data_IF_567819458471
#
_entry.id   IF_567819458471
#
_cell.length_a   1.000
_cell.length_b   1.000
_cell.length_c   1.000
_cell.angle_alpha   90.00
_cell.angle_beta   90.00
_cell.angle_gamma   90.00
#
_symmetry.space_group_name_H-M   'P 1'
#
loop_
_entity.id
_entity.type
_entity.pdbx_description
1 polymer ?
#
# COMPACT_ATOMS: atom_id res chain seq x y z
N UNK A 1 58.13 -6.87 27.81
CA UNK A 1 57.69 -8.37 27.92
C UNK A 1 55.80 -8.24 28.32
N UNK A 2 55.16 -8.78 27.70
CA UNK A 2 53.74 -8.80 27.77
C UNK A 2 53.40 -9.40 29.33
N UNK A 3 52.40 -9.45 29.80
CA UNK A 3 51.10 -10.07 30.72
C UNK A 3 50.01 -9.06 31.24
N UNK A 4 48.86 -9.17 30.41
CA UNK A 4 47.68 -8.83 30.86
C UNK A 4 47.35 -8.90 32.34
N UNK A 5 47.18 -7.48 32.86
CA UNK A 5 46.44 -7.90 34.20
C UNK A 5 45.17 -6.88 34.26
N UNK A 6 44.35 -6.20 33.84
CA UNK A 6 42.89 -6.54 34.60
C UNK A 6 42.74 -5.77 35.61
N UNK A 7 42.13 -4.93 34.89
CA UNK A 7 41.17 -3.70 35.75
C UNK A 7 40.16 -3.82 34.19
N UNK A 8 39.50 -3.94 34.37
CA UNK A 8 37.61 -4.60 34.82
C UNK A 8 36.75 -3.65 34.89
N UNK A 9 35.94 -3.77 33.60
CA UNK A 9 34.34 -3.41 33.72
C UNK A 9 33.95 -1.79 33.55
N UNK A 10 33.95 -1.55 32.33
CA UNK A 10 32.44 -0.65 32.58
C UNK A 10 32.04 -0.63 31.04
N UNK A 11 30.99 -1.17 30.40
CA UNK A 11 30.50 -0.69 29.25
C UNK A 11 30.25 -1.50 28.03
N UNK A 12 30.15 -3.45 28.01
CA UNK A 12 30.01 -4.14 27.31
C UNK A 12 28.99 -4.94 28.07
N UNK A 13 27.47 -5.07 28.58
CA UNK A 13 26.88 -6.40 28.61
C UNK A 13 24.91 -5.85 28.95
N UNK A 14 24.88 -5.37 28.34
CA UNK A 14 23.35 -4.95 27.62
C UNK A 14 23.15 -5.24 26.37
N UNK A 15 23.99 -5.49 25.27
CA UNK A 15 23.94 -5.17 23.92
C UNK A 15 23.44 -6.95 23.38
N UNK A 16 23.63 -8.05 23.86
CA UNK A 16 23.80 -9.61 23.44
C UNK A 16 22.15 -10.03 23.52
N UNK A 17 21.50 -9.82 25.06
CA UNK A 17 20.26 -10.39 24.76
C UNK A 17 18.82 -9.75 23.95
N UNK A 18 19.08 -8.22 24.08
CA UNK A 18 18.04 -7.18 23.72
C UNK A 18 18.12 -7.06 21.78
N UNK A 19 19.69 -7.36 21.78
CA UNK A 19 19.79 -7.33 19.92
C UNK A 19 19.16 -8.53 19.08
N UNK A 20 19.35 -9.56 20.08
CA UNK A 20 18.89 -11.04 19.31
C UNK A 20 17.67 -11.36 19.56
N UNK A 21 16.50 -10.52 20.70
CA UNK A 21 15.55 -10.48 20.90
C UNK A 21 14.56 -9.36 19.76
N UNK A 22 15.24 -8.60 19.18
CA UNK A 22 15.20 -7.94 17.93
C UNK A 22 15.11 -8.54 16.58
N UNK A 23 16.09 -9.74 16.42
CA UNK A 23 16.03 -10.20 15.72
C UNK A 23 15.51 -11.73 15.46
N UNK A 24 15.08 -12.15 16.20
CA UNK A 24 13.86 -12.96 16.90
C UNK A 24 12.20 -12.47 16.20
N UNK A 25 12.18 -11.51 17.28
CA UNK A 25 10.57 -10.57 16.60
C UNK A 25 10.64 -10.27 14.98
N UNK A 26 11.67 -10.22 14.59
CA UNK A 26 11.60 -9.87 13.19
C UNK A 26 11.20 -11.09 12.38
N UNK A 27 11.74 -12.00 12.72
CA UNK A 27 11.60 -13.79 12.03
C UNK A 27 10.07 -14.34 12.54
N UNK A 28 9.50 -14.00 13.73
CA UNK A 28 7.96 -14.57 14.03
C UNK A 28 7.19 -14.03 13.45
N UNK A 29 7.35 -13.07 12.44
CA UNK A 29 6.24 -11.94 11.51
C UNK A 29 6.08 -12.76 10.66
N UNK A 30 6.17 -14.12 10.18
CA UNK A 30 5.80 -14.46 8.91
C UNK A 30 4.45 -15.21 9.55
N UNK A 31 3.18 -14.53 9.68
CA UNK A 31 1.74 -14.64 10.08
C UNK A 31 1.00 -13.92 10.46
N UNK A 32 1.09 -12.44 10.45
CA UNK A 32 0.03 -11.44 10.43
C UNK A 32 0.66 -10.95 8.95
N UNK A 33 -0.51 -11.30 8.47
CA UNK A 33 -0.86 -10.42 7.17
C UNK A 33 -0.87 -8.87 7.09
N UNK A 34 0.40 -8.29 6.68
CA UNK A 34 0.55 -6.81 7.37
C UNK A 34 -0.92 -6.49 5.85
N UNK A 35 -1.82 -6.30 6.74
CA UNK A 35 -3.17 -5.79 6.27
C UNK A 35 -2.82 -4.56 6.00
N UNK A 36 -2.42 -3.63 4.84
CA UNK A 36 -2.18 -2.79 4.25
C UNK A 36 -3.40 -1.63 4.44
N UNK A 37 -2.22 -0.46 5.64
CA UNK A 37 -3.58 0.59 6.34
C UNK A 37 -4.60 0.66 4.76
N UNK A 38 -6.05 0.66 5.07
CA UNK A 38 -7.06 0.88 4.20
C UNK A 38 -7.07 2.26 4.09
N UNK A 39 -6.22 2.61 3.14
CA UNK A 39 -6.23 4.19 3.06
C UNK A 39 -7.15 4.60 1.84
N UNK A 40 -7.45 5.72 1.90
CA UNK A 40 -8.50 6.50 0.92
C UNK A 40 -7.87 6.61 -0.29
N UNK A 41 -8.27 6.56 -1.64
CA UNK A 41 -7.59 5.81 -2.75
C UNK A 41 -8.18 7.46 -3.31
N UNK A 42 -7.24 8.41 -3.75
CA UNK A 42 -7.43 9.91 -4.37
C UNK A 42 -7.30 9.68 -6.45
N UNK A 43 -8.17 10.66 -6.44
CA UNK A 43 -8.53 10.38 -7.98
C UNK A 43 -7.90 11.93 -8.47
N UNK A 44 -7.29 11.99 -9.90
CA UNK A 44 -7.34 13.52 -10.03
C UNK A 44 -8.14 14.03 -10.70
N UNK A 45 -8.83 13.05 -11.71
CA UNK A 45 -9.74 13.21 -12.62
C UNK A 45 -10.90 12.98 -11.93
N UNK A 46 -12.19 14.50 -12.14
CA UNK A 46 -13.20 14.22 -11.41
C UNK A 46 -14.26 12.58 -12.15
N UNK A 47 -14.23 13.58 -13.58
CA UNK A 47 -14.91 12.20 -14.55
C UNK A 47 -15.14 10.79 -14.08
N UNK A 48 -13.51 10.23 -13.99
CA UNK A 48 -12.88 9.00 -13.35
C UNK A 48 -13.17 8.86 -11.82
N UNK A 49 -12.96 9.66 -10.71
CA UNK A 49 -13.66 9.86 -10.10
C UNK A 49 -15.03 9.37 -9.67
N UNK A 50 -16.23 9.93 -10.12
CA UNK A 50 -17.32 9.99 -10.53
C UNK A 50 -18.02 8.53 -10.83
N UNK A 51 -17.60 7.98 -11.95
CA UNK A 51 -17.61 6.72 -12.59
C UNK A 51 -16.96 5.40 -11.29
N UNK A 52 -16.12 5.84 -10.88
CA UNK A 52 -15.46 4.73 -9.85
C UNK A 52 -16.50 4.41 -8.54
N UNK A 53 -17.25 5.91 -8.35
CA UNK A 53 -18.28 5.83 -7.17
C UNK A 53 -19.43 5.05 -7.59
N UNK A 54 -19.79 5.50 -8.96
CA UNK A 54 -21.15 4.91 -9.81
C UNK A 54 -21.07 3.79 -9.69
N UNK A 55 -19.90 2.63 -10.12
CA UNK A 55 -19.49 1.52 -10.14
C UNK A 55 -19.90 0.97 -8.49
N UNK A 56 -19.26 1.50 -7.87
CA UNK A 56 -19.17 1.53 -6.12
C UNK A 56 -20.44 1.19 -5.47
N UNK A 57 -21.30 2.29 -5.72
CA UNK A 57 -22.65 3.27 -5.28
C UNK A 57 -21.95 3.52 -4.05
N UNK A 58 -20.83 4.21 -4.05
CA UNK A 58 -20.40 4.85 -2.57
C UNK A 58 -20.08 6.21 -3.14
N UNK A 59 -20.67 7.27 -2.35
CA UNK A 59 -21.17 8.82 -2.48
C UNK A 59 -20.34 9.19 -1.18
N UNK A 60 -21.33 8.73 -0.19
CA UNK A 60 -20.92 9.78 1.47
C UNK A 60 -19.88 9.45 2.37
N UNK A 61 -18.59 8.59 1.61
CA UNK A 61 -17.55 8.73 1.98
C UNK A 61 -16.22 8.49 1.11
N UNK A 62 -14.75 8.65 1.22
CA UNK A 62 -14.10 8.19 0.53
C UNK A 62 -14.08 7.40 0.04
N UNK A 63 -13.49 6.71 -1.25
CA UNK A 63 -13.14 5.44 -1.87
C UNK A 63 -11.82 4.79 -0.96
N UNK A 64 -12.19 3.33 -0.46
CA UNK A 64 -10.76 2.95 0.46
C UNK A 64 -10.30 1.81 -0.47
N UNK A 65 -8.90 1.54 -0.08
CA UNK A 65 -7.83 0.09 -0.72
C UNK A 65 -9.27 -1.01 -0.52
N UNK A 66 -9.70 -1.35 0.75
CA UNK A 66 -11.01 -2.40 0.50
C UNK A 66 -11.77 -2.34 -0.35
N UNK A 67 -12.23 -0.91 -0.61
CA UNK A 67 -14.11 -1.21 -1.52
C UNK A 67 -13.56 -1.60 -3.07
N UNK A 68 -12.39 -1.15 -3.23
CA UNK A 68 -11.46 -1.61 -4.58
C UNK A 68 -10.76 -2.94 -4.91
N UNK A 69 -10.72 -3.76 -3.50
CA UNK A 69 -9.64 -4.77 -3.62
C UNK A 69 -10.45 -5.56 -4.45
N UNK A 70 -11.64 -5.72 -4.60
CA UNK A 70 -12.12 -6.68 -5.50
C UNK A 70 -12.59 -6.60 -6.72
N UNK A 71 -12.94 -5.49 -6.67
CA UNK A 71 -12.76 -5.40 -8.27
C UNK A 71 -12.17 -5.63 -9.22
N UNK A 72 -12.31 -6.43 -10.42
CA UNK A 72 -12.00 -7.37 -11.59
C UNK A 72 -11.84 -7.07 -12.64
N UNK A 73 -13.02 -6.02 -12.72
CA UNK A 73 -13.27 -5.43 -14.21
C UNK A 73 -14.25 -4.00 -13.67
N UNK A 74 -14.20 -2.79 -14.88
CA UNK A 74 -14.47 -1.86 -14.42
C UNK A 74 -14.69 -1.09 -16.31
N UNK A 75 -15.98 -0.47 -16.44
CA UNK A 75 -16.25 -0.17 -17.90
C UNK A 75 -16.25 1.36 -17.62
N UNK A 76 -15.15 2.27 -18.24
CA UNK A 76 -15.13 3.83 -18.37
C UNK A 76 -15.11 4.10 -19.71
N UNK A 77 -15.68 3.75 -20.83
CA UNK A 77 -15.52 3.72 -21.70
C UNK A 77 -16.76 5.39 -22.24
N UNK A 78 -16.24 6.55 -22.79
CA UNK A 78 -17.12 7.09 -23.50
C UNK A 78 -16.91 8.65 -22.65
N UNK A 79 -16.22 9.06 -21.73
CA UNK A 79 -16.45 9.62 -20.51
C UNK A 79 -15.42 10.86 -20.17
N UNK A 80 -14.68 11.00 -21.00
CA UNK A 80 -13.75 12.46 -21.30
C UNK A 80 -12.79 12.64 -20.08
N UNK A 81 -12.08 11.51 -20.26
CA UNK A 81 -11.24 10.85 -18.58
C UNK A 81 -9.55 11.13 -19.39
N UNK A 82 -8.76 12.14 -18.72
CA UNK A 82 -8.17 12.85 -18.97
C UNK A 82 -6.75 12.37 -17.87
N UNK A 83 -6.77 12.08 -17.39
CA UNK A 83 -5.81 11.30 -16.15
C UNK A 83 -6.64 9.85 -14.82
N UNK A 84 -5.57 9.57 -15.33
CA UNK A 84 -5.92 8.30 -14.77
C UNK A 84 -4.61 7.66 -13.65
N UNK A 85 -4.70 8.86 -12.68
CA UNK A 85 -3.93 8.85 -10.99
C UNK A 85 -5.31 8.08 -10.00
N UNK A 86 -5.43 7.28 -9.57
CA UNK A 86 -5.73 6.24 -9.05
C UNK A 86 -6.32 5.45 -9.10
N UNK A 87 -6.32 4.48 -10.23
CA UNK A 87 -6.46 3.50 -11.33
C UNK A 87 -4.89 2.13 -11.07
N UNK A 88 -3.90 3.20 -10.53
CA UNK A 88 -3.03 1.96 -10.27
C UNK A 88 -3.27 1.23 -8.59
N UNK A 89 -4.32 1.63 -7.85
CA UNK A 89 -4.77 1.20 -6.90
C UNK A 89 -5.56 -0.16 -7.12
N UNK A 90 -6.11 -0.52 -8.26
CA UNK A 90 -7.20 -1.77 -8.42
C UNK A 90 -6.26 -2.62 -8.61
N UNK A 91 -5.56 -3.14 -7.96
CA UNK A 91 -4.07 -4.54 -7.76
C UNK A 91 -4.84 -5.92 -8.28
N UNK A 92 -6.17 -6.02 -8.45
CA UNK A 92 -6.94 -7.21 -9.19
C UNK A 92 -8.09 -6.81 -10.38
N UNK A 93 -7.38 -6.26 -10.75
CA UNK A 93 -8.26 -5.40 -12.13
C UNK A 93 -7.68 -6.07 -12.72
N UNK A 94 -8.37 -7.26 -13.87
CA UNK A 94 -8.41 -7.87 -14.96
C UNK A 94 -8.98 -7.54 -16.40
N UNK A 95 -9.94 -6.61 -16.46
CA UNK A 95 -10.71 -6.08 -17.36
C UNK A 95 -10.60 -4.62 -17.00
N UNK A 96 -10.23 -3.82 -18.03
CA UNK A 96 -10.47 -2.24 -18.22
C UNK A 96 -11.03 -2.06 -19.46
N UNK A 97 -11.79 -1.25 -19.74
CA UNK A 97 -12.23 -0.94 -20.98
C UNK A 97 -12.43 0.97 -20.40
N UNK A 98 -11.48 1.99 -21.71
CA UNK A 98 -11.57 3.17 -21.37
C UNK A 98 -11.40 3.44 -22.73
N UNK A 99 -12.08 3.18 -23.77
CA UNK A 99 -12.42 3.34 -24.94
C UNK A 99 -12.82 4.74 -25.26
N UNK A 100 -12.81 5.75 -26.26
CA UNK A 100 -13.31 6.94 -26.25
C UNK A 100 -12.87 8.30 -25.44
N UNK A 101 -12.17 7.70 -24.76
CA UNK A 101 -11.26 9.06 -23.66
C UNK A 101 -10.63 9.31 -24.18
N UNK A 102 -9.99 10.84 -23.95
CA UNK A 102 -8.86 11.69 -23.99
C UNK A 102 -8.00 11.59 -23.27
N UNK A 103 -7.07 10.51 -22.75
CA UNK A 103 -5.85 10.09 -22.12
C UNK A 103 -4.78 10.74 -22.58
N UNK A 104 -4.30 12.02 -21.67
CA UNK A 104 -3.12 12.79 -21.77
C UNK A 104 -1.58 11.94 -21.99
N UNK A 105 -1.64 11.12 -20.93
CA UNK A 105 -0.42 10.17 -20.58
C UNK A 105 -0.76 8.70 -19.92
N UNK A 106 -0.06 7.83 -20.37
CA UNK A 106 -0.40 6.72 -19.36
C UNK A 106 0.81 6.10 -18.53
#
# INVERSE_FOLDING_TARGET
MDKRKNVIKKGVLLGGLALLLLFAKNEIRAAEEEKLPDAAVVFQDENLERLVRDSLSIYDREIRQSDIADVTSIQLENHNIKDITGLENFKNLKKLDMSGNVIEDI
#
